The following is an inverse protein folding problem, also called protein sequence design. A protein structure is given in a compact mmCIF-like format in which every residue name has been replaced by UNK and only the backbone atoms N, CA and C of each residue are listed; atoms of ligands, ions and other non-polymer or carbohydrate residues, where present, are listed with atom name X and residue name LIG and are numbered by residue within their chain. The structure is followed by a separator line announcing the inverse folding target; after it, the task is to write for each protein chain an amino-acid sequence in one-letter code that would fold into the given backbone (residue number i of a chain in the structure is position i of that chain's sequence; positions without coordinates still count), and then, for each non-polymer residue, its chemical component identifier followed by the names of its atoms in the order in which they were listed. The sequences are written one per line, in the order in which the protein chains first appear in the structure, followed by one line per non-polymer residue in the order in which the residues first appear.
data_IF_685948418960
#
_entry.id   IF_685948418960
#
_cell.length_a   1.000
_cell.length_b   1.000
_cell.length_c   1.000
_cell.angle_alpha   90.00
_cell.angle_beta   90.00
_cell.angle_gamma   90.00
#
_symmetry.space_group_name_H-M   'P 1'
#
loop_
_entity.id
_entity.type
_entity.pdbx_description
1 polymer ?
#
# COMPACT_ATOMS: atom_id res chain seq x y z
N UNK A 1 -1.14 -47.23 39.09
CA UNK A 1 -0.60 -46.81 37.45
C UNK A 1 -0.98 -45.29 36.93
N UNK A 2 -1.80 -44.33 38.31
CA UNK A 2 -2.21 -43.43 37.75
C UNK A 2 -1.14 -41.87 38.24
N UNK A 3 -0.15 -42.27 38.26
CA UNK A 3 0.55 -40.91 38.19
C UNK A 3 1.52 -40.50 37.60
N UNK A 4 1.95 -41.35 36.55
CA UNK A 4 2.51 -41.03 35.36
C UNK A 4 1.66 -40.32 34.14
N UNK A 5 0.56 -40.28 34.16
CA UNK A 5 -0.63 -39.15 33.25
C UNK A 5 -0.79 -38.07 33.81
N UNK A 6 -1.34 -37.98 35.00
CA UNK A 6 -1.12 -36.42 35.56
C UNK A 6 0.09 -35.36 35.51
N UNK A 7 1.43 -36.13 35.87
CA UNK A 7 2.62 -35.48 35.92
C UNK A 7 2.53 -34.98 34.09
N UNK A 8 2.39 -36.25 32.92
CA UNK A 8 2.70 -35.38 31.67
C UNK A 8 1.34 -34.49 31.38
N UNK A 9 0.43 -34.77 31.48
CA UNK A 9 -0.85 -33.25 31.22
C UNK A 9 0.23 -32.45 32.18
N UNK A 10 0.43 -31.96 33.33
CA UNK A 10 0.73 -30.68 33.82
C UNK A 10 1.92 -30.01 33.31
N UNK A 11 2.67 -30.93 32.32
CA UNK A 11 4.27 -30.73 31.68
C UNK A 11 3.48 -30.18 30.78
N UNK A 12 2.41 -30.81 29.67
CA UNK A 12 2.06 -29.92 28.68
C UNK A 12 1.32 -28.91 28.69
N UNK A 13 0.85 -28.54 29.99
CA UNK A 13 0.14 -27.56 30.66
C UNK A 13 1.02 -26.26 30.80
N UNK A 14 2.56 -26.78 31.21
CA UNK A 14 3.27 -25.55 31.46
C UNK A 14 3.76 -25.44 30.21
N UNK A 15 4.22 -26.33 29.36
CA UNK A 15 4.78 -26.28 27.86
C UNK A 15 3.98 -24.99 27.12
N UNK A 16 2.65 -25.36 26.91
CA UNK A 16 2.18 -24.27 26.14
C UNK A 16 1.82 -22.94 26.88
N UNK A 17 1.97 -22.86 28.19
CA UNK A 17 1.84 -21.52 28.72
C UNK A 17 3.04 -20.52 28.34
N UNK A 18 4.46 -21.50 28.12
CA UNK A 18 5.27 -21.33 28.15
C UNK A 18 5.56 -20.50 26.31
N UNK A 19 5.18 -21.67 26.07
CA UNK A 19 4.68 -21.25 24.11
C UNK A 19 4.48 -19.72 23.81
N UNK A 20 2.94 -20.11 24.90
CA UNK A 20 2.32 -18.64 24.25
C UNK A 20 2.58 -17.13 24.90
N UNK A 21 3.60 -17.35 26.29
CA UNK A 21 4.44 -16.36 26.62
C UNK A 21 5.40 -15.96 25.50
N UNK A 22 6.07 -16.75 24.98
CA UNK A 22 7.47 -16.31 24.16
C UNK A 22 6.84 -16.18 22.93
N UNK A 23 5.54 -16.28 22.49
CA UNK A 23 4.81 -16.11 21.29
C UNK A 23 4.34 -14.42 21.25
N UNK A 24 3.51 -14.30 22.66
CA UNK A 24 3.41 -12.56 22.91
C UNK A 24 4.63 -11.50 22.90
N UNK A 25 5.84 -12.03 23.33
CA UNK A 25 7.10 -11.75 23.56
C UNK A 25 7.62 -11.49 21.59
N UNK A 26 7.53 -12.14 21.14
CA UNK A 26 7.61 -12.16 20.23
C UNK A 26 6.85 -11.56 18.83
N UNK A 27 5.81 -11.24 19.22
CA UNK A 27 5.04 -10.31 18.21
C UNK A 27 4.42 -8.82 18.88
N UNK A 28 5.11 -8.65 19.61
CA UNK A 28 5.35 -6.91 20.65
C UNK A 28 7.05 -6.84 19.60
N UNK A 29 7.73 -7.52 19.60
CA UNK A 29 9.47 -7.26 19.19
C UNK A 29 9.35 -7.24 17.18
N UNK A 30 8.20 -8.04 16.52
CA UNK A 30 7.49 -7.75 15.50
C UNK A 30 7.18 -6.18 15.34
N UNK A 31 5.95 -6.05 16.30
CA UNK A 31 5.74 -4.46 16.07
C UNK A 31 6.67 -3.68 16.30
N UNK A 32 7.48 -3.48 17.23
CA UNK A 32 8.69 -2.32 17.82
C UNK A 32 8.99 -2.76 16.28
N UNK A 33 9.71 -3.99 15.91
CA UNK A 33 10.89 -3.73 14.87
C UNK A 33 10.15 -3.25 13.55
N UNK A 34 8.96 -3.81 13.26
CA UNK A 34 7.96 -2.62 12.15
C UNK A 34 7.85 -1.28 12.27
N UNK A 35 7.11 -0.57 13.45
CA UNK A 35 7.18 0.64 13.60
C UNK A 35 8.62 1.33 13.22
N UNK A 36 9.50 0.65 13.98
CA UNK A 36 10.71 1.61 13.46
C UNK A 36 11.10 1.58 11.98
N UNK A 37 11.14 0.44 10.87
CA UNK A 37 11.14 0.22 9.59
C UNK A 37 10.21 1.36 9.09
N UNK A 38 9.19 1.83 9.48
CA UNK A 38 7.97 2.91 8.82
C UNK A 38 8.90 3.75 8.81
N UNK A 39 9.31 3.95 10.57
CA UNK A 39 10.08 5.35 10.39
C UNK A 39 10.95 5.57 9.58
N UNK A 40 11.80 5.00 9.77
CA UNK A 40 13.54 4.85 8.95
C UNK A 40 12.67 5.42 7.27
N UNK A 41 12.12 4.85 6.91
CA UNK A 41 11.17 4.66 5.28
C UNK A 41 10.95 6.19 5.40
N UNK A 42 10.22 6.17 6.27
CA UNK A 42 9.37 8.07 6.06
C UNK A 42 10.58 9.12 6.19
N UNK A 43 11.78 8.71 7.02
CA UNK A 43 13.24 9.48 7.03
C UNK A 43 13.87 9.52 5.41
N UNK A 44 13.56 8.96 4.76
CA UNK A 44 14.33 8.84 2.95
C UNK A 44 13.38 9.10 2.14
N UNK A 45 11.86 9.10 2.43
CA UNK A 45 10.97 9.66 1.65
C UNK A 45 10.19 10.83 1.50
N UNK A 46 10.02 11.80 0.46
CA UNK A 46 10.16 13.18 0.45
C UNK A 46 8.53 12.97 1.55
N UNK A 47 7.79 14.41 2.03
CA UNK A 47 6.92 14.85 2.85
C UNK A 47 6.03 14.97 1.81
N UNK A 48 4.58 14.81 1.95
CA UNK A 48 3.35 14.56 0.93
C UNK A 48 2.33 15.42 1.35
N UNK A 49 1.63 16.14 0.64
CA UNK A 49 0.40 17.04 1.30
C UNK A 49 -0.56 16.71 0.28
N UNK A 50 -1.42 17.03 1.02
CA UNK A 50 -2.97 17.82 0.24
C UNK A 50 -2.74 18.60 -1.42
N UNK A 51 -2.78 18.19 -2.30
CA UNK A 51 -2.74 18.83 -3.83
C UNK A 51 -1.49 18.66 -3.80
N UNK A 52 -0.55 17.97 -3.82
CA UNK A 52 0.88 17.00 -4.03
C UNK A 52 0.65 16.83 -4.76
N UNK A 53 1.51 17.43 -6.21
CA UNK A 53 1.80 16.28 -7.59
C UNK A 53 2.57 14.78 -7.52
N UNK A 54 1.78 13.53 -7.82
CA UNK A 54 2.30 12.78 -8.00
C UNK A 54 2.24 11.58 -8.95
N UNK A 55 3.02 10.60 -8.92
CA UNK A 55 3.53 9.84 -9.73
C UNK A 55 3.08 8.45 -9.45
N UNK A 56 2.37 7.52 -9.37
CA UNK A 56 1.67 6.04 -9.18
C UNK A 56 2.52 5.21 -10.54
N UNK A 57 3.11 4.22 -10.09
CA UNK A 57 3.81 3.55 -11.02
C UNK A 57 2.61 2.07 -11.47
N UNK A 58 3.09 2.30 -12.81
CA UNK A 58 1.91 1.70 -13.25
C UNK A 58 2.65 -0.09 -13.54
N UNK A 59 2.19 -1.48 -13.39
CA UNK A 59 2.64 -2.82 -13.25
C UNK A 59 2.52 -3.18 -14.47
N UNK A 60 3.38 -3.17 -15.62
CA UNK A 60 3.51 -4.07 -16.52
C UNK A 60 2.69 -4.54 -16.89
N UNK A 61 2.04 -5.73 -16.58
CA UNK A 61 1.03 -6.16 -16.94
C UNK A 61 -0.82 -5.48 -17.30
N UNK A 62 -0.23 -4.50 -16.69
CA UNK A 62 -1.80 -3.35 -17.27
C UNK A 62 -1.26 -2.14 -17.92
N UNK A 63 0.28 -2.09 -18.72
CA UNK A 63 0.81 -1.14 -19.23
C UNK A 63 0.93 -1.92 -20.89
N UNK A 64 0.79 -1.39 -21.92
CA UNK A 64 0.99 -1.17 -23.70
C UNK A 64 2.50 -0.82 -23.35
N UNK A 65 3.36 -1.27 -24.23
CA UNK A 65 4.83 -0.96 -24.73
C UNK A 65 4.85 0.53 -24.83
N UNK A 66 3.58 1.06 -25.20
CA UNK A 66 3.84 2.39 -25.52
C UNK A 66 2.99 3.50 -24.66
N UNK A 67 2.56 3.03 -23.63
CA UNK A 67 1.80 3.79 -22.44
C UNK A 67 2.97 4.19 -21.73
N UNK A 68 2.99 5.61 -21.06
CA UNK A 68 3.48 5.79 -19.95
C UNK A 68 4.05 5.16 -18.60
N UNK A 69 5.07 4.83 -18.37
CA UNK A 69 5.52 4.05 -16.78
C UNK A 69 4.36 4.39 -15.43
N UNK A 70 4.02 5.35 -15.63
CA UNK A 70 3.42 5.69 -14.32
C UNK A 70 2.32 6.60 -14.54
N UNK A 71 1.17 6.89 -13.92
CA UNK A 71 0.16 7.88 -14.29
C UNK A 71 0.22 8.66 -12.87
N UNK A 72 -0.01 9.94 -13.53
CA UNK A 72 0.26 11.14 -13.05
C UNK A 72 -1.01 11.77 -12.47
N UNK A 73 -0.92 12.32 -11.32
CA UNK A 73 -2.28 12.66 -10.54
C UNK A 73 -1.58 13.16 -9.46
N UNK A 74 -2.82 13.92 -8.45
CA UNK A 74 -3.17 14.80 -7.16
C UNK A 74 -3.15 14.06 -6.11
N UNK A 75 -2.51 14.06 -4.54
CA UNK A 75 -3.20 13.77 -3.19
C UNK A 75 -4.29 14.45 -3.02
N UNK A 76 -5.36 13.62 -2.96
CA UNK A 76 -7.12 14.26 -2.60
C UNK A 76 -7.28 13.69 -1.48
N UNK A 77 -6.81 13.25 -0.30
CA UNK A 77 -7.14 12.61 0.70
C UNK A 77 -5.88 11.90 1.13
N UNK A 78 -6.25 11.84 2.58
CA UNK A 78 -4.98 10.64 3.76
C UNK A 78 -5.75 10.16 4.61
N UNK A 79 -5.72 9.11 4.88
CA UNK A 79 -6.42 8.25 6.02
C UNK A 79 -5.51 7.50 6.11
N UNK A 80 -5.03 7.88 7.83
CA UNK A 80 -4.33 6.58 8.30
C UNK A 80 -3.09 6.66 7.97
N UNK A 81 -2.55 7.31 7.06
CA UNK A 81 -0.99 7.50 7.04
C UNK A 81 -0.98 6.97 5.10
N UNK A 82 -1.97 6.60 4.94
CA UNK A 82 -2.74 6.06 3.34
C UNK A 82 -2.99 7.20 2.65
N UNK A 83 -2.79 7.27 1.16
CA UNK A 83 -2.94 7.95 0.27
C UNK A 83 -4.23 7.98 -0.40
N UNK A 84 -4.70 8.80 -1.16
CA UNK A 84 -5.49 8.80 -2.22
C UNK A 84 -4.88 9.52 -3.42
N UNK A 85 -5.38 9.19 -4.27
CA UNK A 85 -4.86 9.74 -5.38
C UNK A 85 -5.43 10.42 -6.48
N UNK A 86 -6.22 10.94 -7.15
CA UNK A 86 -7.09 11.63 -7.84
C UNK A 86 -6.33 11.90 -9.38
N UNK A 87 -6.50 11.40 -10.62
CA UNK A 87 -5.97 11.38 -11.90
C UNK A 87 -7.36 12.22 -12.59
N UNK A 88 -6.78 12.97 -14.23
CA UNK A 88 -8.04 13.03 -15.05
C UNK A 88 -9.12 12.22 -15.51
N UNK A 89 -8.48 10.30 -15.36
CA UNK A 89 -9.10 9.84 -15.64
C UNK A 89 -10.00 9.56 -14.70
N UNK A 90 -10.01 9.50 -13.13
CA UNK A 90 -10.79 9.04 -12.41
C UNK A 90 -9.80 9.10 -11.06
N UNK A 91 -10.38 9.01 -9.76
CA UNK A 91 -10.05 8.75 -8.40
C UNK A 91 -9.33 7.09 -8.27
N UNK A 92 -8.12 6.80 -7.56
CA UNK A 92 -7.69 5.34 -7.88
C UNK A 92 -8.29 5.24 -6.60
N UNK A 93 -8.82 4.12 -7.10
CA UNK A 93 -9.86 3.47 -5.87
C UNK A 93 -9.13 3.06 -4.68
N UNK A 94 -7.71 2.42 -4.80
CA UNK A 94 -6.87 1.86 -3.74
C UNK A 94 -6.54 3.19 -3.03
N UNK A 95 -5.65 2.76 -2.15
CA UNK A 95 -5.13 3.69 -1.21
C UNK A 95 -3.70 3.03 -1.02
N UNK A 96 -2.38 4.33 -1.23
CA UNK A 96 -1.03 4.28 -1.50
C UNK A 96 -0.51 4.92 -0.40
N UNK A 97 0.57 3.89 0.40
CA UNK A 97 1.44 4.19 1.23
C UNK A 97 3.17 5.46 0.72
N UNK A 98 3.25 6.18 1.14
CA UNK A 98 4.27 7.13 0.51
C UNK A 98 5.27 6.68 0.07
N UNK A 99 5.64 5.17 0.09
CA UNK A 99 6.87 4.30 -0.48
C UNK A 99 6.22 4.09 -2.32
N UNK A 100 5.00 3.52 -2.12
CA UNK A 100 4.31 3.04 -3.52
C UNK A 100 4.02 4.42 -4.45
N UNK A 101 4.61 5.84 -4.53
CA UNK A 101 4.17 6.29 -5.34
C UNK A 101 5.28 7.63 -5.25
N UNK A 102 5.70 8.06 -6.02
CA UNK A 102 6.81 9.49 -6.27
C UNK A 102 6.31 10.71 -6.13
N UNK A 103 6.80 11.30 -5.22
CA UNK A 103 6.47 13.24 -5.42
C UNK A 103 6.69 13.59 -6.51
N UNK A 104 5.69 14.28 -7.45
CA UNK A 104 6.15 15.10 -8.82
C UNK A 104 6.14 16.69 -8.35
N UNK A 105 7.28 17.38 -8.15
CA UNK A 105 7.41 18.73 -7.70
C UNK A 105 7.34 19.57 -9.21
N UNK A 106 6.62 19.03 -10.69
CA UNK A 106 6.03 19.81 -11.67
C UNK A 106 4.90 20.22 -11.26
N UNK A 107 3.96 20.96 -11.39
CA UNK A 107 2.97 21.24 -11.14
C UNK A 107 2.16 20.86 -11.90
N UNK A 108 1.47 19.75 -12.51
CA UNK A 108 0.85 19.52 -14.00
C UNK A 108 -0.18 19.38 -13.59
N UNK A 109 -0.67 18.84 -12.50
CA UNK A 109 -2.18 19.19 -12.48
C UNK A 109 -2.51 20.08 -11.38
N UNK A 110 -4.10 20.34 -11.26
CA UNK A 110 -4.72 21.15 -10.78
C UNK A 110 -5.75 20.36 -9.97
N UNK A 111 -6.41 21.04 -9.13
CA UNK A 111 -7.48 20.21 -8.05
C UNK A 111 -8.70 19.77 -9.04
N UNK A 112 -9.13 21.55 -10.06
CA UNK A 112 -9.87 21.32 -10.85
C UNK A 112 -10.09 20.62 -12.28
N UNK A 113 -9.09 19.55 -12.15
CA UNK A 113 -8.81 18.70 -13.60
C UNK A 113 -8.60 17.31 -13.27
N UNK A 114 -9.47 16.88 -11.93
CA UNK A 114 -9.54 15.60 -11.40
C UNK A 114 -10.95 15.20 -11.45
N UNK A 115 -11.30 14.04 -11.84
CA UNK A 115 -12.72 13.81 -11.88
C UNK A 115 -12.63 12.70 -10.84
N UNK A 116 -13.76 13.13 -9.81
CA UNK A 116 -13.53 12.54 -8.45
C UNK A 116 -14.32 11.19 -8.46
N UNK A 117 -14.49 10.43 -9.49
CA UNK A 117 -15.06 8.91 -9.45
C UNK A 117 -14.08 8.23 -9.34
N UNK A 118 -14.18 7.09 -8.63
CA UNK A 118 -13.71 5.84 -8.60
C UNK A 118 -13.77 5.04 -9.30
N UNK A 119 -12.17 4.35 -9.65
CA UNK A 119 -11.81 4.11 -10.95
C UNK A 119 -10.42 3.19 -10.36
N UNK A 120 -10.39 1.85 -10.86
CA UNK A 120 -9.44 0.93 -10.85
C UNK A 120 -8.19 1.65 -11.43
N UNK A 121 -7.00 1.53 -11.01
CA UNK A 121 -5.63 1.94 -11.50
C UNK A 121 -5.73 1.67 -13.48
N UNK A 122 -6.08 -0.07 -13.30
CA UNK A 122 -6.17 -0.45 -14.65
C UNK A 122 -6.81 0.38 -15.47
N UNK A 123 -7.91 0.42 -15.24
CA UNK A 123 -9.59 1.29 -15.88
C UNK A 123 -9.08 2.80 -16.38
N UNK A 124 -8.07 3.55 -15.37
CA UNK A 124 -7.56 4.66 -15.55
C UNK A 124 -6.66 4.68 -16.64
N UNK A 125 -5.29 3.80 -16.31
CA UNK A 125 -4.27 3.05 -17.28
C UNK A 125 -5.42 2.89 -18.77
N UNK A 126 -6.15 2.63 -19.12
CA UNK A 126 -6.53 2.02 -20.38
C UNK A 126 -7.44 2.91 -20.84
N UNK A 127 -8.19 4.43 -19.71
CA UNK A 127 -8.66 5.55 -20.62
C UNK A 127 -8.07 6.66 -21.23
N UNK A 128 -6.17 6.48 -20.29
CA UNK A 128 -5.44 7.36 -20.93
C UNK A 128 -4.31 6.82 -21.63
N UNK A 129 -4.52 5.52 -22.16
CA UNK A 129 -3.93 5.14 -23.40
C UNK A 129 -4.07 5.74 -24.74
N UNK A 130 -2.82 5.79 -25.43
CA UNK A 130 -3.11 5.90 -26.62
C UNK A 130 -3.41 5.02 -27.52
N UNK A 131 -2.98 3.62 -27.22
CA UNK A 131 -3.38 2.13 -27.66
C UNK A 131 -4.01 1.82 -27.18
N UNK A 132 -5.21 1.71 -26.56
CA UNK A 132 -6.05 0.96 -25.90
C UNK A 132 -5.70 0.23 -24.69
N UNK A 133 -4.41 0.19 -24.27
CA UNK A 133 -3.67 -0.88 -22.91
C UNK A 133 -3.79 -2.02 -23.46
N UNK A 134 -3.22 -2.65 -22.45
CA UNK A 134 -2.92 -4.50 -22.42
C UNK A 134 -4.57 -4.89 -22.11
N UNK A 135 -4.78 -5.14 -23.11
CA UNK A 135 -6.31 -6.08 -23.46
C UNK A 135 -6.01 -7.30 -23.94
N UNK A 136 -6.84 -8.22 -22.67
CA UNK A 136 -6.88 -10.05 -22.91
C UNK A 136 -7.78 -9.55 -23.73
N UNK A 137 -8.46 -10.16 -25.00
CA UNK A 137 -9.29 -10.46 -25.86
C UNK A 137 -10.27 -11.14 -25.42
N UNK A 138 -11.31 -10.88 -25.26
CA UNK A 138 -12.49 -11.47 -24.59
C UNK A 138 -13.31 -12.30 -25.83
#
# INVERSE_FOLDING_TARGET
MFNKSRRSYDRMHKERIVSDSVRSVVDVNQEASAAKMIGDSHRHLPLVTLGDNVRVPVPLMNRSRADPPNVPGLIIKEINGMYKTGCRGGTINRLYARNQFEKCDSKIFKIADINLEERSLRDIVENESVLGGQKVLK
#
